data_IF_505343857510
#
_entry.id   IF_505343857510
#
_cell.length_a   1.000
_cell.length_b   1.000
_cell.length_c   1.000
_cell.angle_alpha   90.00
_cell.angle_beta   90.00
_cell.angle_gamma   90.00
#
_symmetry.space_group_name_H-M   'P 1'
#
loop_
_entity.id
_entity.type
_entity.pdbx_description
1 polymer ?
#
# COMPACT_ATOMS: atom_id res chain seq x y z
N UNK A 1 -18.48 2.78 -15.01
CA UNK A 1 -18.13 3.42 -13.93
C UNK A 1 -16.76 2.77 -13.40
N UNK A 2 -16.31 1.66 -13.59
CA UNK A 2 -15.04 0.92 -13.33
C UNK A 2 -13.68 1.38 -13.99
N UNK A 3 -14.46 2.16 -15.18
CA UNK A 3 -12.77 2.62 -16.19
C UNK A 3 -11.66 3.56 -15.51
N UNK A 4 -12.22 4.67 -14.74
CA UNK A 4 -11.64 5.64 -14.21
C UNK A 4 -10.49 4.87 -12.71
N UNK A 5 -11.21 3.55 -12.41
CA UNK A 5 -10.26 2.50 -11.38
C UNK A 5 -9.27 1.62 -11.72
N UNK A 6 -9.94 1.53 -13.26
CA UNK A 6 -8.99 0.32 -13.95
C UNK A 6 -7.79 1.41 -14.20
N UNK A 7 -8.12 2.57 -14.87
CA UNK A 7 -6.93 3.51 -15.60
C UNK A 7 -6.18 3.52 -14.27
N UNK A 8 -6.53 4.23 -13.21
CA UNK A 8 -5.56 4.64 -11.44
C UNK A 8 -4.36 3.04 -11.20
N UNK A 9 -5.65 2.11 -11.67
CA UNK A 9 -4.94 1.15 -11.44
C UNK A 9 -3.63 0.68 -12.70
N UNK A 10 -4.04 0.47 -13.42
CA UNK A 10 -2.89 0.55 -14.34
C UNK A 10 -1.81 1.23 -14.49
N UNK A 11 -2.01 2.43 -14.11
CA UNK A 11 -0.57 3.48 -13.89
C UNK A 11 0.38 3.00 -13.00
N UNK A 12 -0.92 2.74 -11.88
CA UNK A 12 0.37 2.16 -10.58
C UNK A 12 0.62 0.95 -10.58
N UNK A 13 0.38 0.03 -10.99
CA UNK A 13 0.60 -1.50 -11.11
C UNK A 13 1.63 -1.75 -12.50
N UNK A 14 1.56 -1.74 -13.14
CA UNK A 14 2.08 -1.91 -14.23
C UNK A 14 3.62 -1.32 -14.25
N UNK A 15 4.51 -0.84 -13.52
CA UNK A 15 5.98 -1.44 -12.89
C UNK A 15 5.88 -2.73 -12.32
N UNK A 16 4.85 -3.08 -11.44
CA UNK A 16 4.75 -3.83 -10.92
C UNK A 16 4.94 -5.69 -11.46
N UNK A 17 3.86 -5.84 -12.60
CA UNK A 17 3.75 -7.19 -13.36
C UNK A 17 3.17 -7.94 -12.40
N UNK A 18 1.88 -6.94 -12.11
CA UNK A 18 1.04 -8.41 -11.24
C UNK A 18 0.53 -9.13 -11.86
N UNK A 19 -0.06 -9.13 -12.82
CA UNK A 19 -0.60 -10.35 -14.16
C UNK A 19 0.30 -11.41 -14.07
N UNK A 20 1.79 -11.63 -13.90
CA UNK A 20 2.44 -12.45 -13.75
C UNK A 20 2.94 -13.16 -12.68
N UNK A 21 2.72 -12.33 -11.21
CA UNK A 21 2.89 -12.48 -10.20
C UNK A 21 2.23 -13.98 -9.66
N UNK A 22 2.51 -14.94 -8.57
CA UNK A 22 1.78 -15.83 -8.05
C UNK A 22 1.45 -15.71 -6.58
N UNK A 23 0.04 -15.96 -6.24
CA UNK A 23 -0.25 -16.33 -4.90
C UNK A 23 0.55 -16.88 -4.31
N UNK A 24 1.74 -16.33 -3.37
CA UNK A 24 2.28 -17.19 -2.28
C UNK A 24 1.77 -17.59 -1.19
N UNK A 25 0.81 -16.93 -0.40
CA UNK A 25 0.23 -16.91 0.48
C UNK A 25 -1.54 -15.83 0.45
N UNK A 26 -2.80 -17.33 1.06
CA UNK A 26 -3.80 -16.64 1.25
C UNK A 26 -4.65 -17.16 2.47
N UNK A 27 -5.59 -16.56 3.19
CA UNK A 27 -6.01 -16.38 4.62
C UNK A 27 -7.12 -16.10 4.31
N UNK A 28 -8.49 -16.32 5.59
CA UNK A 28 -9.37 -15.72 5.72
C UNK A 28 -9.26 -15.66 7.24
N UNK A 29 -9.96 -14.32 8.05
CA UNK A 29 -10.15 -14.50 9.48
C UNK A 29 -11.66 -13.30 9.30
N UNK A 30 -12.75 -13.98 10.21
CA UNK A 30 -14.03 -13.95 10.34
C UNK A 30 -13.81 -13.53 11.53
N UNK A 31 -14.49 -12.06 11.27
CA UNK A 31 -14.24 -11.05 12.82
C UNK A 31 -15.66 -11.44 12.72
N UNK A 32 -16.47 -11.22 14.40
CA UNK A 32 -17.61 -10.91 14.80
C UNK A 32 -17.60 -9.29 15.41
N UNK A 33 -17.88 -8.74 14.26
CA UNK A 33 -17.81 -6.98 14.33
C UNK A 33 -18.72 -6.49 12.96
N UNK A 34 -18.98 -5.08 13.34
CA UNK A 34 -18.88 -4.22 11.94
C UNK A 34 -18.34 -3.79 10.99
N UNK A 35 -18.04 -4.96 9.63
CA UNK A 35 -17.42 -4.24 8.85
C UNK A 35 -17.00 -2.98 8.68
N UNK A 36 -17.64 -1.91 8.71
CA UNK A 36 -17.52 -0.81 8.56
C UNK A 36 -16.03 -0.07 9.80
N UNK A 37 -16.26 -1.18 10.99
CA UNK A 37 -14.75 -0.54 11.90
C UNK A 37 -13.94 -1.19 11.29
N UNK A 38 -14.29 -2.78 10.99
CA UNK A 38 -12.50 -3.32 10.20
C UNK A 38 -11.97 -2.03 9.44
N UNK A 39 -13.22 -1.64 8.18
CA UNK A 39 -12.59 -0.63 7.22
C UNK A 39 -11.89 0.36 8.15
N UNK A 40 -12.52 1.23 8.92
CA UNK A 40 -12.02 2.68 9.47
C UNK A 40 -10.91 2.19 10.70
N UNK A 41 -11.11 1.35 11.12
CA UNK A 41 -9.58 0.75 11.95
C UNK A 41 -8.01 0.36 10.48
N UNK A 42 -8.58 0.21 9.33
CA UNK A 42 -7.52 0.59 8.42
C UNK A 42 -6.75 1.61 8.22
N UNK A 43 -7.61 2.76 8.07
CA UNK A 43 -7.88 3.77 7.27
C UNK A 43 -7.00 4.95 8.18
N UNK A 44 -6.98 4.46 9.63
CA UNK A 44 -6.73 5.03 10.35
C UNK A 44 -5.07 4.82 11.15
N UNK A 45 -4.36 5.43 11.33
CA UNK A 45 -3.07 4.58 12.29
C UNK A 45 -2.87 5.22 13.69
N UNK A 46 -3.65 5.93 14.48
CA UNK A 46 -2.83 6.05 15.58
C UNK A 46 -2.83 5.34 16.63
N UNK A 47 -3.67 4.00 16.10
CA UNK A 47 -3.50 2.92 16.85
C UNK A 47 -1.95 2.05 16.77
N UNK A 48 -1.77 2.50 15.64
CA UNK A 48 -0.52 1.79 15.20
C UNK A 48 0.87 1.05 16.09
N UNK A 49 0.99 2.27 16.61
CA UNK A 49 2.04 2.61 17.55
C UNK A 49 1.74 1.52 19.09
N UNK A 50 0.48 1.28 19.58
CA UNK A 50 0.30 0.35 20.79
C UNK A 50 0.33 -0.98 20.04
N UNK A 51 -1.01 -1.59 18.91
CA UNK A 51 -1.45 -2.60 18.58
C UNK A 51 -0.14 -3.59 17.80
N UNK A 52 1.11 -2.38 16.77
CA UNK A 52 1.06 -2.93 15.68
C UNK A 52 2.86 -2.58 15.50
N UNK A 53 3.38 -2.81 16.67
CA UNK A 53 5.26 -2.19 16.90
C UNK A 53 6.19 -2.27 15.68
N UNK A 54 5.55 -3.57 15.39
CA UNK A 54 6.35 -4.75 14.00
C UNK A 54 5.96 -3.63 12.77
N UNK A 55 5.08 -3.37 12.56
CA UNK A 55 5.06 -2.66 11.48
C UNK A 55 5.18 -1.06 11.75
N UNK A 56 5.49 -0.69 12.34
CA UNK A 56 6.20 0.88 12.60
C UNK A 56 7.70 0.57 12.49
N UNK A 57 7.92 -0.67 12.36
CA UNK A 57 9.99 -0.45 12.03
C UNK A 57 9.70 -0.33 9.95
N UNK A 58 8.50 -0.52 9.36
CA UNK A 58 8.63 0.02 7.90
C UNK A 58 7.47 0.91 7.66
N UNK A 59 6.37 0.71 8.09
CA UNK A 59 5.66 1.53 7.87
C UNK A 59 5.60 2.70 8.58
N UNK A 60 5.07 4.51 7.58
CA UNK A 60 4.76 5.59 8.14
C UNK A 60 3.82 5.77 8.52
N UNK A 61 3.57 5.83 9.99
CA UNK A 61 2.32 6.40 10.28
C UNK A 61 1.92 7.76 10.43
N UNK A 62 2.04 8.80 9.19
CA UNK A 62 1.21 9.83 9.08
C UNK A 62 0.04 9.96 9.27
N UNK A 63 0.06 11.22 10.18
CA UNK A 63 -1.26 11.48 10.68
C UNK A 63 -2.06 11.91 9.47
N UNK A 64 -3.31 11.20 9.15
CA UNK A 64 -4.06 12.14 7.72
C UNK A 64 -3.83 13.25 8.34
N UNK A 65 -3.17 14.11 6.94
CA UNK A 65 -4.04 15.40 6.56
C UNK A 65 -2.26 16.21 6.82
N UNK A 66 -1.39 15.79 7.41
CA UNK A 66 -0.26 16.49 7.21
C UNK A 66 0.34 17.19 6.26
N UNK A 67 1.22 17.50 5.66
CA UNK A 67 1.74 18.51 4.94
C UNK A 67 2.97 17.38 4.25
N UNK A 68 3.66 17.12 3.01
CA UNK A 68 4.80 15.61 3.10
C UNK A 68 6.10 16.72 3.32
N UNK A 69 6.91 15.98 3.83
CA UNK A 69 8.21 16.48 4.24
C UNK A 69 9.06 16.86 3.28
N UNK A 70 9.79 17.53 3.40
CA UNK A 70 11.01 17.70 2.56
C UNK A 70 11.95 16.47 2.26
N UNK A 71 11.63 15.61 2.82
CA UNK A 71 12.59 13.96 2.73
C UNK A 71 11.43 13.06 1.72
N UNK A 72 10.12 12.98 2.19
CA UNK A 72 8.83 12.54 0.95
C UNK A 72 8.85 12.76 -0.17
N UNK A 73 9.09 14.18 -0.24
CA UNK A 73 9.22 15.06 -1.54
C UNK A 73 10.26 14.42 -2.75
N UNK A 74 11.34 14.54 -2.00
CA UNK A 74 12.45 13.73 -2.91
C UNK A 74 12.35 12.43 -2.60
N UNK A 75 11.89 11.61 -1.83
CA UNK A 75 11.35 10.16 -1.92
C UNK A 75 10.56 10.47 -3.35
N UNK A 76 9.38 10.99 -3.60
CA UNK A 76 8.65 10.99 -4.22
C UNK A 76 9.20 11.41 -6.10
N UNK A 77 9.64 12.81 -5.84
CA UNK A 77 10.69 13.05 -7.07
C UNK A 77 11.47 11.57 -7.41
N UNK A 78 12.44 11.38 -6.42
CA UNK A 78 13.23 10.31 -7.13
C UNK A 78 12.51 8.84 -7.74
N UNK A 79 11.20 8.42 -7.08
CA UNK A 79 10.57 7.28 -7.68
C UNK A 79 9.89 7.62 -8.86
N UNK A 80 9.78 9.02 -9.34
CA UNK A 80 9.38 10.03 -10.38
C UNK A 80 10.54 9.44 -11.48
N UNK A 81 11.84 9.55 -11.40
CA UNK A 81 12.30 9.74 -12.07
C UNK A 81 13.09 8.27 -12.67
N UNK A 82 12.61 7.48 -11.52
CA UNK A 82 12.75 6.44 -11.83
C UNK A 82 10.90 5.21 -13.01
N UNK A 83 10.49 6.38 -13.27
CA UNK A 83 9.34 6.13 -14.07
C UNK A 83 8.27 5.30 -12.75
N UNK A 84 8.26 5.51 -11.44
CA UNK A 84 7.36 4.77 -10.84
C UNK A 84 6.47 5.73 -10.62
N UNK A 85 5.29 5.93 -10.70
CA UNK A 85 3.95 6.78 -10.06
C UNK A 85 4.20 7.07 -8.66
N UNK A 86 4.25 8.75 -8.06
CA UNK A 86 3.92 8.64 -6.44
C UNK A 86 3.40 9.44 -6.19
N UNK A 87 2.18 10.57 -6.85
CA UNK A 87 1.62 11.53 -6.95
C UNK A 87 0.63 10.83 -6.00
N UNK A 88 -0.37 11.74 -5.45
CA UNK A 88 -1.12 11.30 -4.56
C UNK A 88 -2.77 11.49 -5.51
N UNK A 89 -3.39 10.52 -5.95
CA UNK A 89 -5.12 10.28 -7.07
C UNK A 89 -5.78 9.89 -6.21
N UNK A 90 -6.90 10.59 -6.67
CA UNK A 90 -8.20 10.11 -6.09
C UNK A 90 -9.11 10.13 -7.12
N UNK A 91 -10.33 9.66 -6.96
CA UNK A 91 -11.66 9.83 -7.81
C UNK A 91 -12.08 11.03 -6.93
N UNK A 92 -12.49 11.87 -7.46
CA UNK A 92 -13.71 13.35 -7.10
C UNK A 92 -14.67 12.49 -6.45
N UNK A 93 -15.68 11.69 -5.99
CA UNK A 93 -16.40 10.68 -5.33
C UNK A 93 -15.67 10.14 -3.85
N UNK A 94 -14.63 9.80 -3.99
CA UNK A 94 -13.47 9.27 -2.57
C UNK A 94 -13.63 7.84 -3.10
N UNK A 95 -14.20 7.29 -3.71
CA UNK A 95 -14.33 5.45 -3.91
C UNK A 95 -12.95 5.08 -3.90
N UNK A 96 -11.99 5.56 -4.68
CA UNK A 96 -10.47 5.22 -4.94
C UNK A 96 -9.70 5.93 -4.54
N UNK A 97 -8.29 5.87 -4.41
CA UNK A 97 -7.52 6.56 -4.11
C UNK A 97 -6.04 5.33 -3.97
N UNK A 98 -5.25 5.97 -4.71
CA UNK A 98 -3.29 6.14 -4.76
C UNK A 98 -2.80 6.72 -4.03
N UNK A 99 -1.15 6.46 -3.41
CA UNK A 99 -0.32 7.24 -3.24
C UNK A 99 0.66 6.13 -2.96
N UNK A 100 2.15 6.32 -3.33
CA UNK A 100 3.23 5.80 -3.07
C UNK A 100 3.68 6.53 -1.59
N UNK A 101 3.79 5.69 -0.49
CA UNK A 101 4.63 5.75 0.61
C UNK A 101 6.28 5.65 0.61
N UNK A 102 6.52 6.49 1.35
CA UNK A 102 8.39 6.64 1.40
C UNK A 102 8.08 5.30 3.06
N UNK A 103 8.96 4.34 2.96
CA UNK A 103 9.48 3.01 3.71
C UNK A 103 10.18 3.97 4.81
N UNK A 104 9.71 4.23 6.54
CA UNK A 104 10.39 4.51 6.96
C UNK A 104 11.87 3.33 8.07
N UNK A 105 12.55 4.23 8.76
CA UNK A 105 13.47 3.72 9.09
C UNK A 105 14.85 2.61 8.38
N UNK A 106 14.79 3.36 7.19
CA UNK A 106 15.52 2.66 6.22
C UNK A 106 15.24 0.88 5.29
N UNK A 107 14.09 1.06 5.92
CA UNK A 107 13.21 -0.25 5.65
C UNK A 107 13.15 -0.38 4.01
N UNK A 108 13.14 -1.53 3.52
CA UNK A 108 13.33 -1.83 1.93
C UNK A 108 11.97 -2.49 1.77
N UNK A 109 11.19 -3.34 2.24
CA UNK A 109 9.92 -3.58 2.66
C UNK A 109 9.03 -3.60 3.87
N UNK A 110 7.85 -3.92 3.68
CA UNK A 110 6.64 -3.88 4.83
C UNK A 110 6.99 -5.69 5.03
N UNK A 111 8.17 -5.62 5.63
CA UNK A 111 8.23 -6.83 6.34
C UNK A 111 8.30 -6.89 8.27
N UNK A 112 8.47 -7.95 9.51
CA UNK A 112 8.80 -7.47 10.38
C UNK A 112 10.23 -7.33 10.57
N UNK A 113 11.46 -7.62 10.06
CA UNK A 113 12.33 -6.55 10.37
C UNK A 113 13.12 -5.61 9.22
N UNK A 114 12.04 -5.09 8.22
CA UNK A 114 12.46 -3.99 7.52
C UNK A 114 12.84 -4.72 6.25
N UNK A 115 13.39 -5.67 5.87
CA UNK A 115 14.50 -6.90 5.02
C UNK A 115 13.24 -7.29 3.35
N UNK A 116 13.46 -7.52 2.46
CA UNK A 116 13.01 -7.88 1.51
C UNK A 116 12.40 -9.33 2.05
N UNK A 117 10.80 -9.62 1.67
CA UNK A 117 10.32 -10.95 1.65
C UNK A 117 11.11 -12.09 0.94
N UNK A 118 11.65 -11.62 0.07
CA UNK A 118 11.98 -12.49 -1.05
C UNK A 118 14.09 -12.28 -1.62
N UNK A 119 14.55 -13.46 -1.45
CA UNK A 119 15.90 -13.38 -2.15
C UNK A 119 15.79 -13.25 -4.03
N UNK A 120 16.80 -12.23 -4.49
CA UNK A 120 16.96 -12.35 -5.74
C UNK A 120 15.57 -11.61 -6.40
N UNK A 121 15.05 -11.79 -7.42
CA UNK A 121 14.34 -11.05 -8.31
C UNK A 121 13.50 -10.22 -7.52
N UNK A 122 12.68 -9.03 -8.12
CA UNK A 122 11.64 -8.09 -7.38
C UNK A 122 10.31 -8.12 -8.28
N UNK A 123 9.58 -7.57 -7.92
CA UNK A 123 8.36 -7.84 -8.83
C UNK A 123 8.52 -6.96 -10.11
N UNK A 124 7.94 -7.83 -11.01
CA UNK A 124 8.36 -6.88 -12.04
C UNK A 124 9.29 -6.16 -12.64
N UNK A 125 9.51 -4.84 -13.28
CA UNK A 125 10.74 -3.94 -13.22
C UNK A 125 11.16 -3.21 -11.82
N UNK A 126 10.65 -3.69 -11.25
CA UNK A 126 11.08 -2.92 -10.00
C UNK A 126 12.62 -3.05 -9.72
N UNK A 127 13.24 -1.65 -9.29
CA UNK A 127 14.56 -1.78 -9.07
C UNK A 127 15.14 -2.03 -7.38
N UNK A 128 16.27 -2.33 -7.53
CA UNK A 128 16.96 -2.65 -6.23
C UNK A 128 16.55 -2.19 -4.61
N UNK A 129 16.58 -1.07 -5.00
CA UNK A 129 16.58 0.70 -4.17
C UNK A 129 15.27 0.30 -3.58
N UNK A 130 15.04 0.66 -2.30
CA UNK A 130 13.63 1.41 -2.04
C UNK A 130 12.82 2.10 -2.73
N UNK A 131 12.09 1.30 -3.03
CA UNK A 131 10.82 1.90 -3.81
C UNK A 131 8.98 2.65 -3.14
N UNK A 132 9.79 2.39 -2.15
CA UNK A 132 8.55 2.39 -0.81
C UNK A 132 7.31 1.58 -1.07
N UNK A 133 6.21 2.03 -0.38
CA UNK A 133 4.93 1.12 -0.38
C UNK A 133 3.86 2.12 -1.33
N UNK A 134 2.85 1.36 -2.62
CA UNK A 134 1.98 1.81 -3.12
C UNK A 134 0.65 1.91 -2.47
N UNK A 135 0.25 2.43 -1.74
CA UNK A 135 -1.09 1.95 -1.12
C UNK A 135 -2.12 2.51 -1.91
N UNK A 136 -3.30 1.70 -2.32
CA UNK A 136 -4.27 1.82 -3.13
C UNK A 136 -5.41 1.25 -2.26
N UNK A 137 -6.73 2.42 -2.18
CA UNK A 137 -7.76 1.58 -1.81
C UNK A 137 -8.86 2.03 -2.50
N UNK A 138 -9.74 1.15 -2.36
CA UNK A 138 -10.65 1.37 -3.23
C UNK A 138 -11.81 1.00 -2.42
N UNK A 139 -13.13 2.09 -1.75
CA UNK A 139 -13.89 1.61 -1.02
C UNK A 139 -15.46 1.02 -1.96
N UNK A 140 -15.86 0.20 -0.83
CA UNK A 140 -15.82 0.05 0.20
C UNK A 140 -15.32 -0.88 0.80
N UNK A 141 -14.25 -1.62 0.68
CA UNK A 141 -13.80 -2.88 1.01
C UNK A 141 -12.75 -3.77 0.79
N UNK A 142 -11.94 -3.26 0.06
CA UNK A 142 -10.31 -3.31 -0.66
C UNK A 142 -9.27 -2.17 -0.28
N UNK A 143 -8.23 -2.64 -0.13
CA UNK A 143 -7.18 -1.93 0.23
C UNK A 143 -5.73 -2.86 -0.09
N UNK A 144 -4.90 -2.37 -0.77
CA UNK A 144 -3.64 -2.93 -1.45
C UNK A 144 -2.36 -2.20 -0.70
N UNK A 145 -1.49 -2.77 -0.11
CA UNK A 145 0.24 -3.11 -0.18
C UNK A 145 0.79 -3.53 -1.29
N UNK A 146 1.19 -1.87 -2.44
CA UNK A 146 3.18 -2.97 -3.72
C UNK A 146 4.10 -2.58 -3.07
N UNK A 147 5.07 -3.52 -3.12
CA UNK A 147 5.96 -3.18 -2.61
C UNK A 147 7.02 -3.69 -3.54
N UNK A 148 8.51 -3.43 -3.53
CA UNK A 148 9.02 -3.83 -4.90
C UNK A 148 9.27 -5.60 -4.15
N UNK A 149 9.18 -6.23 -3.83
CA UNK A 149 9.43 -7.70 -3.66
C UNK A 149 8.00 -8.62 -3.41
N UNK A 150 6.89 -8.03 -2.90
CA UNK A 150 6.19 -8.69 -2.98
C UNK A 150 4.10 -7.73 -2.72
N UNK A 151 3.06 -8.18 -2.77
CA UNK A 151 1.90 -7.14 -3.22
C UNK A 151 1.20 -8.15 -1.84
N UNK A 152 0.41 -7.16 -1.04
CA UNK A 152 -0.68 -7.57 -0.34
C UNK A 152 -2.00 -7.30 -0.57
N UNK A 153 -3.18 -7.67 -0.46
CA UNK A 153 -4.48 -7.24 -1.20
C UNK A 153 -5.34 -7.81 0.17
N UNK A 154 -5.96 -7.10 0.55
CA UNK A 154 -7.35 -7.04 1.55
C UNK A 154 -8.47 -6.72 1.25
N UNK A 155 -9.69 -7.52 1.57
CA UNK A 155 -10.70 -7.15 1.06
C UNK A 155 -12.07 -7.67 2.34
N UNK A 156 -12.70 -6.65 2.87
CA UNK A 156 -13.49 -6.93 3.90
C UNK A 156 -15.06 -7.36 2.80
N UNK A 157 -15.50 -8.69 3.32
CA UNK A 157 -16.82 -8.97 2.77
C UNK A 157 -17.79 -9.49 4.44
N UNK A 158 -19.15 -8.46 4.21
CA UNK A 158 -19.58 -8.49 5.24
C UNK A 158 -20.36 -9.84 4.66
N UNK A 159 -20.72 -10.61 5.97
CA UNK A 159 -21.37 -12.12 6.01
C UNK A 159 -22.80 -12.26 5.97
N UNK A 160 -23.48 -11.39 6.79
CA UNK A 160 -24.55 -11.00 7.24
C UNK A 160 -24.94 -8.93 7.28
N UNK A 161 -25.89 -8.98 6.93
CA UNK A 161 -26.82 -7.01 7.50
C UNK A 161 -26.14 -6.81 8.54
#
# INVERSE_FOLDING_TARGET
PFAPVREMLGHYSEPFGLADARIAHQTRVVERANWKLVWENNRECYHCVAAHPELRRSFPASSSGSLPTDEELRFSEKAEQLGLPSAFTRSDDFQFRATRLQLVNGAQSMTMDGRPAVRGERLGRMPEENVGDVLFYHYPSTWQHWLGDHALTFRTLPLSP
#
